data_IF_874878493823
#
_entry.id   IF_874878493823
#
_cell.length_a   1.000
_cell.length_b   1.000
_cell.length_c   1.000
_cell.angle_alpha   90.00
_cell.angle_beta   90.00
_cell.angle_gamma   90.00
#
_symmetry.space_group_name_H-M   'P 1'
#
loop_
_entity.id
_entity.type
_entity.pdbx_description
1 polymer ?
#
# COMPACT_ATOMS: atom_id res chain seq x y z
N UNK A 1 5.62 12.10 30.75
CA UNK A 1 5.77 11.28 29.29
C UNK A 1 5.20 9.78 29.58
N UNK A 2 4.28 9.20 30.10
CA UNK A 2 3.94 7.83 29.81
C UNK A 2 4.01 7.12 28.49
N UNK A 3 5.39 6.00 28.70
CA UNK A 3 5.52 5.06 27.83
C UNK A 3 4.44 3.57 27.94
N UNK A 4 3.70 4.01 27.07
CA UNK A 4 2.93 2.25 26.89
C UNK A 4 3.78 1.44 26.30
N UNK A 5 3.96 0.48 27.31
CA UNK A 5 4.51 -0.64 26.56
C UNK A 5 3.21 -1.78 26.78
N UNK A 6 3.58 -2.20 25.30
CA UNK A 6 2.69 -3.51 25.08
C UNK A 6 3.81 -4.59 24.81
N UNK A 7 3.03 -5.51 26.22
CA UNK A 7 3.92 -7.02 25.61
C UNK A 7 2.85 -7.98 25.22
N UNK A 8 3.71 -8.43 23.86
CA UNK A 8 2.93 -9.44 23.09
C UNK A 8 3.15 -10.99 23.33
N UNK A 9 4.87 -11.45 24.14
CA UNK A 9 5.12 -12.82 24.07
C UNK A 9 5.63 -12.60 24.97
N UNK A 10 5.21 -13.66 26.52
CA UNK A 10 5.32 -13.73 26.92
C UNK A 10 5.85 -15.14 27.29
N UNK A 11 6.97 -15.70 28.19
CA UNK A 11 7.18 -17.43 27.94
C UNK A 11 7.73 -17.61 29.34
N UNK A 12 7.09 -18.74 29.64
CA UNK A 12 7.48 -19.26 31.54
C UNK A 12 8.85 -19.48 31.53
N UNK A 13 9.78 -20.01 30.80
CA UNK A 13 10.90 -20.66 31.33
C UNK A 13 12.12 -19.32 30.57
N UNK A 14 11.81 -18.97 29.77
CA UNK A 14 12.85 -17.57 29.16
C UNK A 14 12.33 -16.22 29.68
N UNK A 15 11.77 -15.50 29.97
CA UNK A 15 11.07 -14.33 30.61
C UNK A 15 10.90 -13.56 29.19
N UNK A 16 10.89 -12.36 29.59
CA UNK A 16 10.62 -11.18 28.18
C UNK A 16 11.19 -11.20 27.35
N UNK A 17 11.34 -10.93 26.07
CA UNK A 17 12.28 -10.73 25.31
C UNK A 17 12.22 -9.23 24.53
N UNK A 18 12.88 -8.20 25.08
CA UNK A 18 12.65 -6.78 24.99
C UNK A 18 13.18 -6.45 23.60
N UNK A 19 12.64 -6.48 22.36
CA UNK A 19 12.99 -6.21 21.11
C UNK A 19 13.43 -4.99 21.34
N UNK A 20 14.23 -3.61 21.04
CA UNK A 20 14.47 -2.83 20.80
C UNK A 20 14.04 -2.31 19.50
N UNK A 21 13.03 -1.89 18.96
CA UNK A 21 12.67 -1.25 17.55
C UNK A 21 13.17 0.18 17.53
N UNK A 22 14.35 -0.06 16.58
CA UNK A 22 15.54 1.44 16.70
C UNK A 22 15.09 1.95 15.09
N UNK A 23 14.23 1.75 14.62
CA UNK A 23 13.32 2.15 13.23
C UNK A 23 12.86 3.54 14.30
N UNK A 24 12.87 4.79 13.65
CA UNK A 24 11.64 5.52 13.97
C UNK A 24 10.55 5.51 13.54
N UNK A 25 9.78 5.75 15.02
CA UNK A 25 8.55 5.90 14.57
C UNK A 25 7.57 6.53 13.82
N UNK A 26 7.62 6.10 12.44
CA UNK A 26 6.18 6.80 11.56
C UNK A 26 5.69 6.70 11.64
N UNK A 27 4.69 7.33 12.95
CA UNK A 27 3.21 7.72 13.57
C UNK A 27 2.64 8.86 12.53
N UNK A 28 2.08 8.17 11.37
CA UNK A 28 1.15 8.95 10.92
C UNK A 28 0.26 9.07 11.78
N UNK A 29 -0.35 10.61 11.92
CA UNK A 29 -0.91 11.32 12.59
C UNK A 29 -2.37 11.47 11.50
N UNK A 30 -3.30 10.93 11.44
CA UNK A 30 -4.67 10.93 10.66
C UNK A 30 -5.20 12.39 10.78
N UNK A 31 -4.07 13.47 10.62
CA UNK A 31 -4.60 14.74 10.05
C UNK A 31 -6.20 14.54 9.19
N UNK A 32 -6.86 14.78 9.66
CA UNK A 32 -8.16 14.71 8.90
C UNK A 32 -7.95 16.04 7.69
N UNK A 33 -6.92 15.91 7.20
CA UNK A 33 -7.58 16.51 5.58
C UNK A 33 -7.88 15.56 4.90
N UNK A 34 -8.99 16.23 4.33
CA UNK A 34 -9.71 15.38 3.01
C UNK A 34 -9.04 14.89 1.86
N UNK A 35 -7.62 13.75 2.37
CA UNK A 35 -7.77 13.49 1.10
C UNK A 35 -8.67 12.55 0.48
N UNK A 36 -8.63 12.84 -0.86
CA UNK A 36 -9.59 12.15 -1.76
C UNK A 36 -9.70 10.84 -1.66
N UNK A 37 -10.95 9.78 -0.93
CA UNK A 37 -10.59 8.35 -1.09
C UNK A 37 -10.51 7.63 -2.45
N UNK A 38 -9.06 7.48 -2.70
CA UNK A 38 -8.64 6.46 -3.27
C UNK A 38 -8.81 5.14 -3.23
N UNK A 39 -9.42 3.75 -3.76
CA UNK A 39 -10.01 3.15 -3.80
C UNK A 39 -9.72 2.36 -5.34
N UNK A 40 -8.69 1.04 -4.67
CA UNK A 40 -8.61 -0.27 -6.04
C UNK A 40 -9.19 -1.71 -5.98
N UNK A 41 -10.16 -1.65 -6.42
CA UNK A 41 -10.67 -3.36 -6.51
C UNK A 41 -10.58 -3.58 -7.55
N UNK A 42 -11.54 -4.90 -7.57
CA UNK A 42 -11.64 -6.26 -6.68
C UNK A 42 -9.75 -6.09 -5.81
N UNK A 43 -9.35 -6.30 -5.06
CA UNK A 43 -8.19 -6.79 -4.31
C UNK A 43 -8.91 -8.26 -3.33
N UNK A 44 -7.30 -9.07 -3.44
CA UNK A 44 -7.79 -9.53 -4.75
C UNK A 44 -8.01 -9.96 -6.22
N UNK A 45 -7.50 -9.67 -7.35
CA UNK A 45 -8.60 -10.10 -8.60
C UNK A 45 -7.51 -10.55 -9.66
N UNK A 46 -8.33 -10.84 -10.69
CA UNK A 46 -8.12 -12.32 -11.67
C UNK A 46 -7.42 -12.13 -12.83
N UNK A 47 -6.65 -10.31 -12.58
CA UNK A 47 -5.85 -9.54 -13.75
C UNK A 47 -6.47 -8.36 -13.96
N UNK A 48 -8.18 -8.51 -13.68
CA UNK A 48 -8.13 -6.94 -13.95
C UNK A 48 -9.14 -6.10 -12.79
N UNK A 49 -8.44 -5.09 -12.46
CA UNK A 49 -9.06 -4.42 -11.19
C UNK A 49 -9.18 -2.60 -11.97
N UNK A 50 -9.74 -2.00 -11.17
CA UNK A 50 -10.06 -0.82 -11.51
C UNK A 50 -10.26 0.46 -10.06
N UNK A 51 -9.95 1.42 -10.49
CA UNK A 51 -8.95 2.66 -9.45
C UNK A 51 -10.54 3.75 -9.26
N UNK A 52 -10.94 3.85 -8.33
CA UNK A 52 -12.04 4.49 -8.08
C UNK A 52 -11.28 5.93 -7.09
N UNK A 53 -11.61 6.91 -7.94
CA UNK A 53 -10.92 8.19 -7.82
C UNK A 53 -11.63 9.65 -8.40
N UNK A 54 -11.92 10.49 -7.64
CA UNK A 54 -12.30 11.82 -8.03
C UNK A 54 -11.66 12.72 -8.71
N UNK A 55 -10.00 12.09 -8.93
CA UNK A 55 -9.01 12.97 -9.68
C UNK A 55 -9.42 12.17 -11.09
N UNK A 56 -9.30 13.37 -12.22
CA UNK A 56 -9.72 13.35 -13.57
C UNK A 56 -8.37 12.83 -14.44
N UNK A 57 -6.72 13.76 -13.75
CA UNK A 57 -5.91 13.60 -14.66
C UNK A 57 -4.66 12.41 -14.04
N UNK A 58 -5.23 11.31 -13.60
CA UNK A 58 -4.11 10.32 -13.05
C UNK A 58 -2.88 9.86 -13.95
N UNK A 59 -1.68 9.56 -13.27
CA UNK A 59 -0.97 8.38 -14.29
C UNK A 59 -0.65 7.36 -12.78
N UNK A 60 -0.57 6.19 -13.53
CA UNK A 60 -1.02 4.87 -13.01
C UNK A 60 0.43 4.17 -13.33
N UNK A 61 1.16 3.87 -12.18
CA UNK A 61 2.31 3.55 -12.48
C UNK A 61 2.44 2.17 -11.88
N UNK A 62 2.73 0.56 -12.27
CA UNK A 62 2.67 -0.70 -11.91
C UNK A 62 4.31 -1.08 -12.18
N UNK A 63 4.36 -2.18 -10.44
CA UNK A 63 5.67 -2.61 -10.43
C UNK A 63 5.41 -3.97 -10.13
N UNK A 64 6.78 -4.69 -10.35
CA UNK A 64 6.85 -6.15 -10.00
C UNK A 64 7.33 -6.26 -8.40
N UNK A 65 7.27 -7.48 -7.56
CA UNK A 65 7.89 -7.47 -6.28
C UNK A 65 9.70 -7.56 -6.15
N UNK A 66 10.42 -6.49 -7.48
CA UNK A 66 11.84 -6.17 -7.82
C UNK A 66 11.76 -4.83 -7.96
N UNK A 67 10.96 -4.39 -8.25
CA UNK A 67 11.02 -2.99 -8.43
C UNK A 67 10.67 -2.42 -9.29
N UNK A 68 10.67 -2.65 -10.60
CA UNK A 68 10.56 -2.93 -12.05
C UNK A 68 9.22 -2.66 -12.70
N UNK A 69 9.36 -1.48 -13.27
CA UNK A 69 8.42 -0.91 -14.05
C UNK A 69 7.36 -1.88 -14.60
N UNK A 70 6.27 -2.57 -14.71
CA UNK A 70 6.14 -3.47 -15.57
C UNK A 70 4.65 -2.38 -16.71
N UNK A 71 4.09 -1.76 -15.96
CA UNK A 71 3.37 -0.99 -16.51
C UNK A 71 2.90 0.47 -16.37
N UNK A 72 2.49 1.47 -16.90
CA UNK A 72 2.46 2.80 -17.09
C UNK A 72 1.25 3.36 -17.88
N UNK A 73 0.28 3.61 -17.33
CA UNK A 73 -0.77 4.32 -18.16
C UNK A 73 -1.74 5.47 -17.11
N UNK A 74 -2.83 6.13 -18.16
CA UNK A 74 -3.85 6.95 -17.95
C UNK A 74 -4.58 6.68 -17.49
N UNK A 75 -5.43 4.98 -17.91
CA UNK A 75 -6.85 5.15 -17.59
C UNK A 75 -7.03 4.21 -16.29
N UNK A 76 -7.76 4.73 -15.97
CA UNK A 76 -8.66 4.22 -14.28
C UNK A 76 -8.83 2.31 -14.55
N UNK A 77 -9.20 1.91 -15.44
CA UNK A 77 -9.13 0.43 -15.81
C UNK A 77 -8.02 -0.18 -15.99
N UNK A 78 -7.11 -1.31 -15.33
CA UNK A 78 -6.22 -1.90 -15.33
C UNK A 78 -6.63 -3.47 -15.90
N UNK A 79 -5.46 -4.14 -16.95
CA UNK A 79 -5.34 -5.61 -17.24
C UNK A 79 -3.61 -5.57 -17.00
N UNK A 80 -3.88 -6.73 -15.83
CA UNK A 80 -2.50 -7.69 -16.17
C UNK A 80 -2.82 -8.84 -16.28
N UNK A 81 -1.60 -9.44 -17.02
CA UNK A 81 -1.18 -10.87 -17.92
C UNK A 81 -0.80 -12.03 -16.82
N UNK A 82 -0.07 -11.33 -15.80
CA UNK A 82 0.62 -12.76 -14.92
C UNK A 82 0.15 -12.54 -13.37
N UNK A 83 0.04 -13.69 -12.73
CA UNK A 83 -0.14 -13.67 -11.45
C UNK A 83 0.86 -13.43 -10.62
N UNK A 84 0.61 -12.76 -9.16
CA UNK A 84 1.22 -12.53 -8.53
C UNK A 84 0.93 -11.33 -7.81
N UNK A 85 1.65 -10.73 -7.10
CA UNK A 85 2.20 -9.52 -6.45
C UNK A 85 2.74 -8.22 -7.07
N UNK A 86 1.58 -7.38 -7.07
CA UNK A 86 2.30 -5.98 -7.77
C UNK A 86 1.88 -4.88 -6.52
N UNK A 87 3.11 -3.68 -7.09
CA UNK A 87 2.68 -2.67 -6.37
C UNK A 87 2.23 -1.27 -7.66
N UNK A 88 1.20 -0.55 -6.97
CA UNK A 88 0.53 0.24 -7.76
C UNK A 88 1.34 1.71 -7.35
N UNK A 89 1.14 2.97 -8.27
CA UNK A 89 1.18 4.07 -7.37
C UNK A 89 0.46 4.94 -8.18
N UNK A 90 -0.04 5.50 -7.75
CA UNK A 90 -1.33 6.60 -8.43
C UNK A 90 -0.73 8.28 -8.33
N UNK A 91 -0.44 8.60 -9.33
CA UNK A 91 0.31 10.25 -9.13
C UNK A 91 -0.84 11.08 -9.79
N UNK A 92 -0.83 12.68 -8.89
CA UNK A 92 -1.82 13.69 -9.90
C UNK A 92 -1.17 14.58 -10.48
N UNK A 93 -0.73 14.50 -11.65
CA UNK A 93 0.72 15.71 -12.28
C UNK A 93 1.52 14.80 -11.80
N UNK A 94 2.76 15.71 -10.72
CA UNK A 94 3.60 15.21 -10.28
C UNK A 94 3.94 14.39 -8.80
N UNK A 95 2.79 14.57 -8.03
CA UNK A 95 2.93 14.29 -6.91
C UNK A 95 1.96 12.70 -6.50
N UNK A 96 2.63 12.22 -6.47
CA UNK A 96 2.13 10.63 -5.03
C UNK A 96 0.84 10.80 -4.44
N UNK A 97 -0.09 10.36 -4.96
CA UNK A 97 -1.34 10.59 -3.92
C UNK A 97 -1.41 8.67 -3.20
N UNK A 98 -1.10 7.83 -3.95
CA UNK A 98 -2.17 6.69 -3.18
C UNK A 98 -0.86 5.62 -4.05
N UNK A 99 -0.46 4.97 -2.90
CA UNK A 99 0.39 3.72 -3.03
C UNK A 99 -0.29 2.32 -2.44
N UNK A 100 -0.77 1.12 -3.13
CA UNK A 100 -1.23 -0.36 -2.76
C UNK A 100 -0.57 -1.21 -3.37
N UNK A 101 -0.64 -2.18 -2.01
CA UNK A 101 -0.19 -3.52 -2.99
C UNK A 101 -1.56 -4.30 -4.01
N UNK A 102 -1.32 -4.37 -4.43
CA UNK A 102 -2.43 -5.88 -4.93
C UNK A 102 -1.93 -7.02 -5.68
N UNK A 103 -2.90 -7.93 -5.27
CA UNK A 103 -2.75 -9.05 -5.62
C UNK A 103 -3.66 -9.79 -6.51
N UNK A 104 -2.65 -10.43 -7.79
CA UNK A 104 -3.31 -10.89 -9.01
C UNK A 104 -3.20 -13.00 -8.60
N UNK A 105 -4.35 -13.70 -8.85
CA UNK A 105 -4.78 -14.79 -9.10
C UNK A 105 -6.01 -15.36 -9.83
N UNK A 106 -5.41 -16.17 -10.78
CA UNK A 106 -6.27 -16.35 -11.84
C UNK A 106 -7.29 -17.64 -10.96
#
# INVERSE_FOLDING_TARGET
RNLDLIVTNWHQSRGNFLFLNTMSPYVSENVENSIEKISVFPNPNKGSFSIQTSYSDILIKIFDVSGRLIKRQNSKYVRLEKDGIYFIQIHHRTKLLHSEKIVVTR
#
